data_IF_598143178649
#
_entry.id   IF_598143178649
#
_cell.length_a   1.000
_cell.length_b   1.000
_cell.length_c   1.000
_cell.angle_alpha   90.00
_cell.angle_beta   90.00
_cell.angle_gamma   90.00
#
_symmetry.space_group_name_H-M   'P 1'
#
loop_
_entity.id
_entity.type
_entity.pdbx_description
1 polymer ?
#
# COMPACT_ATOMS: atom_id res chain seq x y z
N UNK A 1 9.51 15.30 0.01
CA UNK A 1 7.94 14.74 -0.40
C UNK A 1 7.73 13.82 -1.39
N UNK A 2 8.57 12.75 -0.91
CA UNK A 2 8.91 11.74 -2.07
C UNK A 2 8.15 10.41 -1.01
N UNK A 3 6.67 10.45 -0.47
CA UNK A 3 6.08 9.31 0.22
C UNK A 3 4.34 9.95 -0.26
N UNK A 4 4.20 8.04 -0.61
CA UNK A 4 2.70 8.08 -0.87
C UNK A 4 1.71 7.76 0.35
N UNK A 5 1.24 8.25 1.28
CA UNK A 5 0.29 8.14 2.25
C UNK A 5 -0.79 6.46 1.82
N UNK A 6 -0.65 5.84 2.99
CA UNK A 6 -1.59 4.32 3.12
C UNK A 6 -2.72 4.80 2.85
N UNK A 7 -3.43 5.83 2.56
CA UNK A 7 -4.82 6.39 2.74
C UNK A 7 -5.11 6.41 1.36
N UNK A 8 -3.87 7.34 0.59
CA UNK A 8 -4.24 7.49 -1.13
C UNK A 8 -3.67 6.15 -1.21
N UNK A 9 -3.00 5.27 -1.17
CA UNK A 9 -3.20 3.91 -1.53
C UNK A 9 -4.33 3.45 -2.09
N UNK A 10 -4.73 2.91 -0.62
CA UNK A 10 -6.33 2.30 -0.44
C UNK A 10 -7.20 3.00 -1.13
N UNK A 11 -7.27 4.24 -1.38
CA UNK A 11 -8.86 4.76 -1.47
C UNK A 11 -8.60 5.56 -3.22
N UNK A 12 -6.98 6.06 -3.39
CA UNK A 12 -7.25 7.00 -4.82
C UNK A 12 -6.65 5.78 -6.22
N UNK A 13 -5.65 5.14 -5.23
CA UNK A 13 -5.30 4.08 -6.21
C UNK A 13 -6.06 2.36 -6.09
N UNK A 14 -6.38 1.38 -5.28
CA UNK A 14 -6.40 0.83 -5.28
C UNK A 14 -8.13 0.67 -5.56
N UNK A 15 -8.33 1.35 -5.06
CA UNK A 15 -10.19 1.66 -4.76
C UNK A 15 -10.71 0.92 -3.68
N UNK A 16 -9.85 0.22 -3.02
CA UNK A 16 -10.45 -0.62 -2.00
C UNK A 16 -11.85 -0.06 -0.70
N UNK A 17 -11.55 1.51 -0.94
CA UNK A 17 -12.29 2.26 0.14
C UNK A 17 -12.39 3.71 -0.64
N UNK A 18 -14.24 4.20 -0.17
CA UNK A 18 -14.41 5.33 -1.07
C UNK A 18 -13.86 6.43 0.06
N UNK A 19 -13.95 5.88 1.31
CA UNK A 19 -14.10 6.92 2.36
C UNK A 19 -12.83 6.87 3.44
N UNK A 20 -12.29 8.14 3.72
CA UNK A 20 -11.07 8.36 4.91
C UNK A 20 -11.27 7.10 5.84
N UNK A 21 -12.64 7.02 6.64
CA UNK A 21 -13.00 5.72 7.84
C UNK A 21 -13.21 4.77 7.35
N UNK A 22 -13.35 4.01 6.02
CA UNK A 22 -12.91 2.99 5.92
C UNK A 22 -12.07 2.35 5.90
N UNK A 23 -10.95 3.53 5.19
CA UNK A 23 -9.38 3.21 5.25
C UNK A 23 -9.19 2.97 6.60
N UNK A 24 -9.51 3.47 7.31
CA UNK A 24 -8.96 3.53 8.75
C UNK A 24 -9.46 2.15 9.36
N UNK A 25 -10.94 1.78 9.04
CA UNK A 25 -11.76 0.15 9.65
C UNK A 25 -10.58 -1.00 8.81
N UNK A 26 -10.13 -0.93 8.40
CA UNK A 26 -9.05 -1.61 6.73
C UNK A 26 -7.39 -1.69 7.57
N UNK A 27 -7.29 -0.55 8.07
CA UNK A 27 -5.97 -0.54 8.99
C UNK A 27 -5.74 -0.83 10.09
N UNK A 28 -7.00 -0.67 10.75
CA UNK A 28 -7.17 -1.44 12.33
C UNK A 28 -7.38 -2.67 12.04
N UNK A 29 -8.15 -3.41 10.90
CA UNK A 29 -7.96 -5.15 11.17
C UNK A 29 -6.82 -5.49 10.85
N UNK A 30 -5.53 -4.90 10.97
CA UNK A 30 -4.26 -5.34 10.45
C UNK A 30 -3.73 -6.10 9.85
N UNK A 31 -4.52 -6.01 8.69
CA UNK A 31 -4.72 -6.76 7.25
C UNK A 31 -3.60 -6.22 6.53
N UNK A 32 -2.94 -4.92 6.90
CA UNK A 32 -2.11 -4.22 5.60
C UNK A 32 -0.52 -4.32 6.37
N UNK A 33 0.55 -4.65 5.71
CA UNK A 33 2.10 -4.69 6.20
C UNK A 33 2.54 -4.24 4.78
N UNK A 34 3.36 -3.01 5.45
CA UNK A 34 4.76 -2.33 4.79
C UNK A 34 5.76 -3.30 5.33
N UNK A 35 6.39 -3.79 3.87
CA UNK A 35 8.17 -4.19 4.26
C UNK A 35 7.64 -5.25 5.10
N UNK A 36 6.36 -6.13 5.43
CA UNK A 36 6.42 -7.41 6.30
C UNK A 36 5.47 -7.09 7.82
N UNK A 37 5.86 -5.50 8.08
CA UNK A 37 5.47 -4.83 9.14
C UNK A 37 3.89 -4.80 9.05
N UNK A 38 2.99 -5.49 9.99
CA UNK A 38 1.88 -4.25 10.27
C UNK A 38 2.28 -3.14 10.40
N UNK A 39 0.71 -2.40 9.74
CA UNK A 39 1.15 -0.58 10.05
C UNK A 39 -0.85 -0.34 9.84
N UNK A 40 -1.06 0.30 11.06
CA UNK A 40 -2.29 1.05 11.38
C UNK A 40 -2.24 2.26 11.11
N UNK A 41 -1.39 2.89 11.11
CA UNK A 41 -1.53 4.53 10.90
C UNK A 41 -1.90 4.82 9.43
N UNK A 42 -3.22 5.25 9.11
CA UNK A 42 -3.39 5.50 7.74
C UNK A 42 -2.84 6.71 7.44
N UNK A 43 -2.02 7.48 7.70
CA UNK A 43 -0.96 8.47 7.51
C UNK A 43 0.47 7.72 7.29
N UNK A 44 0.63 6.69 7.53
CA UNK A 44 1.92 6.25 7.50
C UNK A 44 2.73 6.42 5.84
N UNK A 45 3.88 6.79 6.02
CA UNK A 45 4.52 7.01 4.22
C UNK A 45 5.47 5.67 3.95
N UNK A 46 4.60 5.66 2.30
CA UNK A 46 4.81 4.14 2.03
C UNK A 46 5.92 5.21 0.99
N UNK A 47 7.26 4.82 0.52
CA UNK A 47 8.50 4.94 -0.38
C UNK A 47 8.12 4.50 -1.67
N UNK A 48 9.30 4.76 -2.37
CA UNK A 48 9.67 4.21 -3.16
C UNK A 48 10.35 2.68 -2.88
N UNK A 49 9.79 1.78 -3.95
CA UNK A 49 10.25 0.52 -3.80
C UNK A 49 9.58 -0.49 -2.52
N UNK A 50 9.25 -0.04 -1.31
CA UNK A 50 8.16 -0.22 -0.50
C UNK A 50 7.37 -1.52 -1.09
N UNK A 51 7.21 -2.52 -0.45
CA UNK A 51 6.11 -3.76 -0.56
C UNK A 51 5.31 -3.48 0.41
N UNK A 52 3.78 -3.48 -0.19
CA UNK A 52 2.68 -3.27 0.74
C UNK A 52 1.84 -5.08 -0.16
N UNK A 53 1.62 -5.44 1.25
CA UNK A 53 1.25 -6.89 0.97
C UNK A 53 -0.27 -6.37 1.98
N UNK A 54 -1.80 -7.60 1.32
CA UNK A 54 -2.61 -7.42 1.98
C UNK A 54 -2.46 -8.95 2.12
N UNK A 55 -3.44 -9.29 3.60
CA UNK A 55 -3.26 -10.40 4.06
C UNK A 55 -4.08 -11.43 3.32
N UNK A 56 -5.14 -10.72 3.39
CA UNK A 56 -7.06 -11.33 2.99
C UNK A 56 -7.20 -11.52 1.91
N UNK A 57 -6.25 -10.91 0.82
CA UNK A 57 -6.69 -11.20 -1.03
C UNK A 57 -5.43 -12.03 -1.22
N UNK A 58 -4.34 -12.00 -0.46
CA UNK A 58 -2.76 -12.47 -0.95
C UNK A 58 -2.41 -11.93 -1.54
N UNK A 59 -2.55 -10.56 -2.05
CA UNK A 59 -2.03 -9.57 -3.37
C UNK A 59 -0.57 -8.65 -2.69
N UNK A 60 0.20 -8.78 -3.59
CA UNK A 60 1.19 -7.88 -2.91
C UNK A 60 1.59 -7.01 -4.34
N UNK A 61 2.59 -5.66 -3.54
CA UNK A 61 2.32 -4.52 -4.29
C UNK A 61 4.09 -3.58 -3.93
N UNK A 62 4.16 -3.35 -5.57
CA UNK A 62 5.17 -2.55 -4.80
C UNK A 62 5.34 -1.33 -5.38
N UNK A 63 5.78 -0.20 -4.90
CA UNK A 63 5.74 1.45 -5.51
C UNK A 63 6.98 1.42 -6.03
N UNK A 64 6.45 2.16 -7.37
CA UNK A 64 7.13 2.30 -8.53
C UNK A 64 6.94 3.83 -8.87
N UNK A 65 8.05 4.37 -9.47
CA UNK A 65 7.68 5.78 -10.63
C UNK A 65 7.47 5.44 -11.64
N UNK A 66 6.39 5.53 -12.27
CA UNK A 66 6.26 5.91 -13.92
C UNK A 66 7.11 6.93 -14.92
N UNK A 67 7.11 7.06 -15.75
CA UNK A 67 8.13 7.36 -16.61
C UNK A 67 7.67 9.42 -16.22
N UNK A 68 6.41 9.32 -15.62
CA UNK A 68 6.31 10.84 -14.93
C UNK A 68 6.95 11.44 -13.96
N UNK A 69 7.48 10.32 -13.39
CA UNK A 69 7.63 10.64 -11.91
C UNK A 69 6.65 10.48 -11.12
N UNK A 70 5.94 10.13 -11.08
CA UNK A 70 4.42 10.10 -10.09
C UNK A 70 4.64 7.98 -9.85
N UNK A 71 4.11 7.98 -8.37
CA UNK A 71 4.07 7.03 -8.32
C UNK A 71 2.85 5.91 -8.63
N UNK A 72 2.98 4.97 -8.63
CA UNK A 72 2.37 3.92 -9.51
C UNK A 72 2.66 2.68 -8.50
N UNK A 73 1.63 1.47 -8.66
CA UNK A 73 1.16 0.73 -7.90
C UNK A 73 1.45 -0.48 -8.92
N UNK A 74 2.69 -1.26 -9.00
CA UNK A 74 2.76 -2.20 -9.73
C UNK A 74 2.07 -3.61 -9.02
N UNK A 75 1.87 -4.65 -9.52
CA UNK A 75 1.35 -5.89 -8.53
C UNK A 75 2.43 -6.43 -9.08
N UNK A 76 3.21 -7.61 -7.89
CA UNK A 76 4.31 -8.61 -7.92
C UNK A 76 3.89 -9.39 -7.39
N UNK A 77 4.65 -10.66 -7.73
CA UNK A 77 4.06 -11.95 -7.03
C UNK A 77 4.85 -12.17 -5.47
N UNK A 78 4.29 -13.13 -5.07
CA UNK A 78 4.50 -13.39 -3.57
C UNK A 78 6.07 -13.74 -3.49
N UNK A 79 6.68 -14.27 -4.54
CA UNK A 79 7.94 -14.61 -4.67
C UNK A 79 8.88 -13.33 -4.43
N UNK A 80 9.01 -12.25 -5.62
CA UNK A 80 9.16 -11.01 -6.03
C UNK A 80 8.61 -10.37 -4.55
N UNK A 81 7.69 -10.64 -3.98
CA UNK A 81 7.84 -9.50 -2.66
C UNK A 81 8.59 -9.90 -1.42
N UNK A 82 9.81 -10.96 -1.14
CA UNK A 82 10.45 -10.99 -0.50
C UNK A 82 12.13 -10.31 -0.73
N UNK A 83 12.75 -10.19 -1.50
CA UNK A 83 13.56 -9.45 -2.28
C UNK A 83 13.49 -8.14 -2.63
#
# INVERSE_FOLDING_TARGET
RESLPLVIFLRNRLKYALTNSEVTKICMQRLIKVDGKVRTDTNYPTGFMDVVSIDKTGEYFRLIYDVKGRFTIHRITAEEAKY
#
